data_IF_547218650888
#
_entry.id   IF_547218650888
#
_cell.length_a   1.000
_cell.length_b   1.000
_cell.length_c   1.000
_cell.angle_alpha   90.00
_cell.angle_beta   90.00
_cell.angle_gamma   90.00
#
_symmetry.space_group_name_H-M   'P 1'
#
loop_
_entity.id
_entity.type
_entity.pdbx_description
1 polymer ?
#
# COMPACT_ATOMS: atom_id res chain seq x y z
N UNK A 1 3.65 -5.09 23.95
CA UNK A 1 3.55 -4.93 22.46
C UNK A 1 3.02 -3.36 21.70
N UNK A 2 3.63 -2.63 21.52
CA UNK A 2 3.78 -1.23 21.80
C UNK A 2 1.86 -1.31 19.95
N UNK A 3 1.19 -0.72 19.60
CA UNK A 3 0.20 -0.43 18.66
C UNK A 3 1.56 -0.23 17.66
N UNK A 4 2.12 -0.01 17.72
CA UNK A 4 3.42 -0.02 16.31
C UNK A 4 3.66 -1.08 16.17
N UNK A 5 4.35 -2.48 16.65
CA UNK A 5 4.40 -3.35 16.40
C UNK A 5 3.48 -4.41 15.91
N UNK A 6 1.95 -3.41 15.55
CA UNK A 6 1.51 -4.55 14.66
C UNK A 6 1.23 -3.98 13.78
N UNK A 7 1.41 -2.85 13.49
CA UNK A 7 0.63 -1.98 12.08
C UNK A 7 1.47 -2.71 10.86
N UNK A 8 1.06 -2.71 9.77
CA UNK A 8 1.14 -3.35 8.35
C UNK A 8 1.51 -1.65 8.09
N UNK A 9 2.58 -2.48 6.76
CA UNK A 9 3.56 -1.44 6.45
C UNK A 9 2.93 -1.02 4.83
N UNK A 10 2.11 0.07 4.19
CA UNK A 10 1.41 0.48 3.20
C UNK A 10 2.64 1.87 2.43
N UNK A 11 3.31 1.23 1.44
CA UNK A 11 4.51 2.49 0.90
C UNK A 11 3.44 2.67 -0.31
N UNK A 12 3.45 4.28 -0.47
CA UNK A 12 2.96 5.06 -1.94
C UNK A 12 4.48 5.31 -2.63
N UNK A 13 4.09 5.16 -3.71
CA UNK A 13 4.98 5.38 -4.85
C UNK A 13 4.64 5.81 -6.24
N UNK A 14 5.78 6.23 -7.15
CA UNK A 14 5.12 7.19 -8.59
C UNK A 14 6.34 7.86 -8.25
N UNK A 15 6.25 8.70 -9.79
CA UNK A 15 6.90 10.21 -9.78
C UNK A 15 6.78 11.01 -8.73
N UNK A 16 8.04 12.41 -9.05
CA UNK A 16 8.12 13.59 -8.25
C UNK A 16 6.73 14.17 -8.75
N UNK A 17 5.89 15.07 -7.80
CA UNK A 17 5.18 15.63 -8.00
C UNK A 17 4.08 15.24 -7.97
N UNK A 18 3.30 13.77 -8.04
CA UNK A 18 2.21 13.49 -8.15
C UNK A 18 1.50 13.31 -7.23
N UNK A 19 1.50 13.74 -6.11
CA UNK A 19 1.08 14.59 -4.85
C UNK A 19 1.11 12.96 -3.92
N UNK A 20 1.80 12.43 -3.55
CA UNK A 20 2.14 11.33 -3.12
C UNK A 20 1.79 11.65 -1.28
N UNK A 21 2.73 12.82 -1.02
CA UNK A 21 2.58 13.13 0.40
C UNK A 21 1.37 14.11 0.76
N UNK A 22 0.80 14.98 -0.13
CA UNK A 22 -0.56 15.29 -0.21
C UNK A 22 -2.08 14.71 0.17
N UNK A 23 -1.56 12.88 -0.69
CA UNK A 23 -2.62 11.85 -0.08
C UNK A 23 -2.30 11.41 1.10
N UNK A 24 -1.27 11.79 1.66
CA UNK A 24 -0.65 11.06 2.92
C UNK A 24 -1.12 12.05 3.91
N UNK A 25 -0.68 13.33 3.93
CA UNK A 25 -1.14 14.44 4.60
C UNK A 25 -3.15 14.04 5.07
N UNK A 26 -3.59 14.69 3.93
CA UNK A 26 -4.76 14.40 3.82
C UNK A 26 -5.55 13.46 4.96
N UNK A 27 -5.15 12.17 4.50
CA UNK A 27 -5.97 11.06 5.38
C UNK A 27 -5.31 10.90 6.63
N UNK A 28 -4.04 11.53 7.35
CA UNK A 28 -3.55 11.79 8.41
C UNK A 28 -4.01 13.09 9.15
N UNK A 29 -5.00 14.02 8.65
CA UNK A 29 -5.62 15.48 8.98
C UNK A 29 -4.50 16.13 9.32
N UNK A 30 -3.82 16.35 7.92
CA UNK A 30 -2.82 17.73 7.46
C UNK A 30 -3.87 18.14 6.73
N UNK A 31 -3.52 19.29 6.58
CA UNK A 31 -4.31 19.95 5.59
C UNK A 31 -3.17 20.21 3.72
N UNK A 32 -3.82 19.98 2.83
CA UNK A 32 -3.83 19.99 1.40
C UNK A 32 -2.60 20.95 1.52
N UNK A 33 -2.05 20.63 0.77
CA UNK A 33 -0.60 22.31 0.40
C UNK A 33 -0.06 21.84 -1.07
N UNK A 34 -0.78 23.53 -1.85
CA UNK A 34 -0.37 23.82 -2.86
C UNK A 34 1.23 23.93 -3.11
N UNK A 35 1.58 24.03 -2.81
CA UNK A 35 3.56 24.38 -2.27
C UNK A 35 3.96 23.34 -1.65
N UNK A 36 3.44 21.96 -1.60
CA UNK A 36 4.51 20.91 -1.11
C UNK A 36 5.55 20.64 -2.02
N UNK A 37 7.13 20.90 -1.12
CA UNK A 37 8.43 20.61 -1.26
C UNK A 37 8.43 19.56 -1.90
N UNK A 38 9.18 19.02 -3.14
CA UNK A 38 9.76 17.22 -3.36
C UNK A 38 10.35 17.08 -2.31
N UNK A 39 9.54 15.79 -1.70
CA UNK A 39 10.24 14.83 -0.53
C UNK A 39 11.68 14.45 -0.98
N UNK A 40 12.21 15.24 0.16
CA UNK A 40 13.95 14.69 0.08
C UNK A 40 14.31 13.91 0.95
N UNK A 41 13.32 12.79 1.80
CA UNK A 41 13.69 12.00 2.66
C UNK A 41 12.81 10.99 2.68
N UNK A 42 12.57 9.68 2.63
CA UNK A 42 11.52 8.92 2.88
C UNK A 42 11.30 8.97 4.11
N UNK A 43 9.88 9.14 4.52
CA UNK A 43 8.95 8.93 6.28
C UNK A 43 8.20 8.30 6.17
N UNK A 44 7.49 7.89 7.66
CA UNK A 44 6.17 7.19 7.27
C UNK A 44 5.01 8.15 8.20
N UNK A 45 3.84 8.05 8.06
CA UNK A 45 2.74 8.80 9.23
C UNK A 45 1.44 7.62 9.83
N UNK A 46 1.39 7.47 10.76
CA UNK A 46 0.78 6.27 11.29
C UNK A 46 -1.68 6.95 11.33
N UNK A 47 -1.61 6.21 10.43
CA UNK A 47 -3.19 5.80 10.33
C UNK A 47 -3.94 4.75 11.66
N UNK A 48 -4.87 5.26 11.49
CA UNK A 48 -5.74 3.88 12.13
C UNK A 48 -7.48 4.15 11.55
N UNK A 49 -7.32 2.68 10.55
CA UNK A 49 -8.45 2.34 9.85
C UNK A 49 -9.20 1.46 10.54
N UNK A 50 -11.01 1.59 10.62
CA UNK A 50 -11.65 0.68 11.04
C UNK A 50 -12.27 -0.06 9.92
N UNK A 51 -12.16 -1.33 9.99
CA UNK A 51 -12.12 -2.47 8.92
C UNK A 51 -12.85 -3.46 9.43
N UNK A 52 -14.27 -3.57 8.97
CA UNK A 52 -15.00 -4.38 9.53
C UNK A 52 -15.49 -4.34 10.90
N UNK A 53 -15.47 -3.37 11.44
CA UNK A 53 -15.63 -3.11 13.52
C UNK A 53 -14.47 -2.94 14.00
N UNK A 54 -13.67 -3.36 13.36
CA UNK A 54 -12.28 -3.90 13.90
C UNK A 54 -11.32 -2.57 13.84
N UNK A 55 -10.62 -2.04 14.81
CA UNK A 55 -9.46 -0.68 14.60
C UNK A 55 -7.73 -1.80 13.88
N UNK A 56 -7.40 -1.12 13.13
CA UNK A 56 -6.19 -1.29 12.70
C UNK A 56 -5.22 -0.35 12.36
N UNK A 57 -3.75 -0.68 12.81
CA UNK A 57 -3.01 0.59 12.45
C UNK A 57 -2.10 0.10 11.24
N UNK A 58 -2.49 1.06 10.57
CA UNK A 58 -0.85 1.27 9.35
C UNK A 58 0.28 2.58 9.10
N UNK A 59 0.96 1.95 8.90
CA UNK A 59 2.31 3.09 8.39
C UNK A 59 2.53 3.11 6.86
N UNK A 60 1.95 4.57 6.84
CA UNK A 60 1.47 4.99 5.51
C UNK A 60 3.42 5.86 5.18
N UNK A 61 3.98 4.78 4.31
CA UNK A 61 5.21 5.78 3.90
C UNK A 61 5.44 6.37 3.03
N UNK A 62 5.85 7.56 2.98
CA UNK A 62 5.88 8.76 1.72
C UNK A 62 7.50 8.06 1.05
N UNK A 63 7.49 8.47 -0.30
CA UNK A 63 8.84 7.87 -0.73
C UNK A 63 9.15 9.10 -1.88
N UNK A 64 10.62 9.05 -1.95
CA UNK A 64 10.82 10.09 -2.72
C UNK A 64 10.80 10.08 -3.89
N UNK A 65 9.89 10.37 -5.35
CA UNK A 65 9.63 10.08 -6.01
C UNK A 65 10.39 10.62 -7.73
N UNK A 66 11.59 11.33 -6.89
CA UNK A 66 12.65 11.87 -8.40
C UNK A 66 13.17 10.30 -8.49
N UNK A 67 13.63 9.98 -10.39
CA UNK A 67 13.94 9.24 -10.97
C UNK A 67 15.51 8.87 -10.54
N UNK A 68 16.33 10.01 -10.44
CA UNK A 68 17.03 9.77 -9.71
C UNK A 68 17.88 9.10 -8.25
N UNK A 69 16.76 8.80 -7.72
CA UNK A 69 16.69 8.75 -6.39
C UNK A 69 15.98 7.17 -6.11
N UNK A 70 15.25 6.25 -7.24
CA UNK A 70 14.81 5.25 -7.64
C UNK A 70 15.32 3.97 -6.77
N UNK A 71 16.67 4.39 -7.25
CA UNK A 71 17.59 2.93 -6.44
C UNK A 71 17.10 3.00 -4.44
N UNK A 72 17.16 4.33 -4.20
CA UNK A 72 17.12 4.58 -2.69
C UNK A 72 15.70 3.72 -1.90
N UNK A 73 14.50 4.25 -3.34
CA UNK A 73 12.87 3.71 -2.89
C UNK A 73 13.26 2.33 -2.46
N UNK A 74 14.00 1.45 -3.50
CA UNK A 74 13.80 -0.16 -3.41
C UNK A 74 14.21 -0.05 -1.77
N UNK A 75 14.97 0.42 -0.71
CA UNK A 75 14.89 -0.08 0.20
C UNK A 75 14.08 0.17 1.48
N UNK A 76 13.17 0.59 0.77
CA UNK A 76 11.73 0.69 1.68
C UNK A 76 10.77 -0.22 0.87
N UNK A 77 10.75 -1.08 -0.22
CA UNK A 77 9.77 -1.88 -0.09
C UNK A 77 9.75 -3.21 0.69
N UNK A 78 11.06 -3.15 1.57
CA UNK A 78 10.85 -4.65 2.57
C UNK A 78 9.50 -4.75 3.54
N UNK A 79 9.11 -5.40 3.45
CA UNK A 79 7.80 -6.04 4.45
C UNK A 79 6.58 -5.16 3.89
N UNK A 80 6.57 -4.36 3.25
CA UNK A 80 5.51 -3.81 2.56
C UNK A 80 4.26 -5.12 2.25
N UNK A 81 2.84 -4.70 2.87
CA UNK A 81 2.20 -5.45 2.65
C UNK A 81 1.08 -4.72 1.36
N UNK A 82 0.79 -3.69 1.58
CA UNK A 82 0.47 -2.59 0.21
C UNK A 82 1.32 -2.19 -0.71
N UNK A 83 1.13 -2.06 -1.40
CA UNK A 83 1.76 -0.75 -2.26
C UNK A 83 0.64 0.14 -3.38
N UNK A 84 1.14 1.23 -3.12
CA UNK A 84 -0.04 2.26 -3.73
C UNK A 84 0.77 2.92 -5.03
N UNK A 85 0.41 2.75 -6.37
CA UNK A 85 1.12 3.54 -7.26
C UNK A 85 0.51 4.99 -7.59
N UNK A 86 0.94 5.69 -7.48
CA UNK A 86 0.53 7.56 -7.82
C UNK A 86 0.78 8.08 -9.29
N UNK A 87 0.02 8.57 -10.25
CA UNK A 87 0.04 9.31 -11.00
C UNK A 87 -0.65 10.28 -11.27
N UNK A 88 -0.45 11.27 -12.15
CA UNK A 88 -0.99 12.69 -12.05
C UNK A 88 -1.82 12.60 -13.22
N UNK A 89 -2.88 13.08 -13.12
CA UNK A 89 -3.51 12.44 -14.52
C UNK A 89 -3.52 13.74 -15.29
N UNK A 90 -2.94 14.73 -15.73
CA UNK A 90 -2.14 15.80 -16.19
C UNK A 90 -1.05 15.52 -16.98
N UNK A 91 -0.35 14.51 -16.49
CA UNK A 91 0.99 13.91 -16.45
C UNK A 91 1.01 12.58 -17.34
N UNK A 92 0.96 12.19 -18.72
CA UNK A 92 0.61 11.36 -19.37
C UNK A 92 2.25 10.06 -18.58
N UNK A 93 3.90 11.05 -18.55
CA UNK A 93 4.48 10.69 -18.63
C UNK A 93 4.75 9.58 -17.08
N UNK A 94 4.08 10.25 -16.02
CA UNK A 94 3.94 10.08 -15.03
C UNK A 94 3.02 8.29 -14.59
N UNK A 95 2.29 8.29 -15.97
CA UNK A 95 1.65 6.69 -15.72
C UNK A 95 2.12 5.75 -17.00
N UNK A 96 2.76 6.79 -17.73
CA UNK A 96 3.39 5.50 -18.47
C UNK A 96 5.06 5.13 -17.77
N UNK A 97 5.49 5.95 -16.75
CA UNK A 97 6.59 5.37 -15.82
C UNK A 97 5.87 4.25 -14.82
N UNK A 98 4.94 4.01 -14.14
CA UNK A 98 4.25 3.76 -13.99
C UNK A 98 4.19 1.88 -14.25
N UNK A 99 3.85 2.20 -15.53
CA UNK A 99 3.44 0.62 -15.99
C UNK A 99 5.05 0.31 -16.47
N UNK A 100 5.98 1.08 -17.21
CA UNK A 100 7.64 0.50 -17.39
C UNK A 100 8.25 0.22 -16.45
N UNK A 101 7.80 0.89 -15.46
CA UNK A 101 8.81 0.82 -14.37
C UNK A 101 8.38 0.35 -12.83
N UNK A 102 7.49 0.74 -12.02
CA UNK A 102 7.34 1.14 -10.79
C UNK A 102 6.69 -0.49 -10.36
N UNK A 103 5.58 -0.96 -11.39
CA UNK A 103 4.75 -1.92 -11.31
C UNK A 103 5.83 -3.30 -11.56
N UNK A 104 6.38 -3.17 -12.72
CA UNK A 104 7.64 -4.58 -12.58
C UNK A 104 8.97 -4.19 -11.44
N UNK A 105 9.00 -3.19 -10.50
CA UNK A 105 10.48 -3.10 -10.13
C UNK A 105 9.58 -3.82 -8.66
N UNK A 106 8.80 -3.23 -8.52
CA UNK A 106 8.18 -3.83 -6.82
C UNK A 106 7.57 -5.75 -7.35
N UNK A 107 6.90 -5.95 -8.52
CA UNK A 107 7.01 -6.97 -8.93
C UNK A 107 8.01 -8.45 -8.37
N UNK A 108 9.05 -7.73 -8.87
CA UNK A 108 9.85 -8.26 -9.14
C UNK A 108 11.05 -8.30 -7.59
N UNK A 109 10.68 -7.43 -7.24
CA UNK A 109 11.04 -7.64 -5.44
C UNK A 109 10.09 -8.57 -4.51
N UNK A 110 8.62 -8.24 -4.33
CA UNK A 110 7.78 -8.16 -3.55
C UNK A 110 7.35 -9.95 -4.25
N UNK A 111 7.23 -9.74 -5.05
CA UNK A 111 6.42 -10.56 -6.07
C UNK A 111 5.12 -10.18 -6.45
N UNK A 112 4.57 -10.68 -7.29
CA UNK A 112 2.69 -10.60 -8.01
C UNK A 112 1.85 -10.52 -6.92
N UNK A 113 1.96 -11.12 -5.92
CA UNK A 113 0.94 -11.32 -4.82
C UNK A 113 0.77 -10.07 -3.99
N UNK A 114 2.01 -9.15 -3.79
CA UNK A 114 1.72 -7.94 -2.93
C UNK A 114 -0.15 -7.31 -3.45
N UNK A 115 -0.33 -6.74 -2.10
CA UNK A 115 -1.50 -6.13 -2.40
C UNK A 115 -1.58 -4.96 -2.84
N UNK A 116 -1.94 -4.21 -4.46
CA UNK A 116 -1.99 -3.13 -5.26
C UNK A 116 -3.25 -2.24 -5.45
N UNK A 117 -2.72 -0.94 -5.27
CA UNK A 117 -3.62 -0.06 -5.80
C UNK A 117 -3.17 1.02 -6.77
N UNK A 118 -3.82 1.40 -7.56
CA UNK A 118 -3.34 2.11 -8.20
C UNK A 118 -4.08 3.72 -7.89
N UNK A 119 -3.98 4.86 -7.72
CA UNK A 119 -4.42 6.48 -7.60
C UNK A 119 -3.90 7.03 -8.92
N UNK A 120 -5.05 7.68 -9.49
CA UNK A 120 -5.20 8.73 -10.46
C UNK A 120 -5.40 10.08 -9.64
N UNK A 121 -4.36 10.39 -9.21
CA UNK A 121 -4.66 12.21 -8.68
C UNK A 121 -4.78 13.25 -9.42
N UNK A 122 -5.17 14.22 -8.65
CA UNK A 122 -5.39 15.95 -9.53
C UNK A 122 -6.63 15.99 -9.94
N UNK A 123 -7.61 14.86 -10.00
CA UNK A 123 -8.65 14.84 -10.52
C UNK A 123 -9.71 16.74 -10.46
N UNK A 124 -9.21 17.19 -9.97
CA UNK A 124 -9.61 18.88 -10.11
C UNK A 124 -9.31 20.02 -11.06
N UNK A 125 -7.98 19.29 -11.74
CA UNK A 125 -7.29 19.30 -13.18
C UNK A 125 -8.00 18.60 -14.13
N UNK A 126 -9.24 17.90 -14.06
CA UNK A 126 -9.82 16.92 -15.34
C UNK A 126 -10.11 18.17 -16.48
N UNK A 127 -10.16 18.84 -16.34
CA UNK A 127 -10.41 20.47 -18.36
C UNK A 127 -8.32 19.99 -18.45
N UNK A 128 -7.26 19.28 -18.07
CA UNK A 128 -6.40 19.23 -18.34
C UNK A 128 -5.93 17.58 -18.53
N UNK A 129 -6.83 16.75 -18.46
CA UNK A 129 -6.99 15.60 -18.19
C UNK A 129 -6.11 14.89 -19.17
N UNK A 130 -4.72 14.22 -19.01
CA UNK A 130 -4.24 13.02 -20.52
C UNK A 130 -4.14 11.99 -20.27
N UNK A 131 -4.67 11.43 -18.90
CA UNK A 131 -4.62 9.79 -19.39
C UNK A 131 -6.37 10.28 -18.22
N UNK A 132 -6.88 9.13 -19.40
CA UNK A 132 -8.47 9.02 -18.67
C UNK A 132 -8.74 7.88 -17.79
N UNK A 133 -9.95 7.86 -16.99
CA UNK A 133 -10.33 7.12 -15.94
C UNK A 133 -10.30 5.42 -16.43
N UNK A 134 -11.03 5.50 -17.74
CA UNK A 134 -10.91 4.04 -18.38
C UNK A 134 -9.71 3.66 -18.20
N UNK A 135 -8.55 3.81 -18.74
CA UNK A 135 -6.89 4.32 -19.10
C UNK A 135 -6.43 3.62 -17.77
N UNK A 136 -6.96 4.60 -16.29
CA UNK A 136 -6.50 3.82 -15.32
C UNK A 136 -7.10 2.39 -14.81
N UNK A 137 -8.11 2.48 -14.59
CA UNK A 137 -9.27 1.46 -14.77
C UNK A 137 -8.98 0.01 -15.35
N UNK A 138 -8.26 0.18 -16.81
CA UNK A 138 -7.90 -0.91 -17.87
C UNK A 138 -6.49 -1.84 -17.22
N UNK A 139 -5.48 -0.14 -16.89
CA UNK A 139 -4.36 -0.98 -16.00
C UNK A 139 -4.54 -1.34 -15.23
N UNK A 140 -4.89 -0.83 -13.79
CA UNK A 140 -4.97 -1.18 -12.56
C UNK A 140 -5.51 -2.83 -12.69
N UNK A 141 -6.92 -3.46 -13.37
CA UNK A 141 -7.16 -4.30 -13.73
C UNK A 141 -6.00 -5.46 -14.71
N UNK A 142 -5.10 -5.05 -15.30
CA UNK A 142 -4.04 -5.86 -15.69
C UNK A 142 -2.84 -6.50 -15.08
N UNK A 143 -2.93 -5.44 -14.03
CA UNK A 143 -1.68 -5.94 -13.00
C UNK A 143 -2.49 -6.39 -11.84
N UNK A 144 -4.03 -6.69 -11.53
CA UNK A 144 -4.42 -7.09 -10.47
C UNK A 144 -4.38 -6.40 -9.38
N UNK A 145 -5.25 -4.90 -9.50
CA UNK A 145 -4.38 -3.73 -8.65
C UNK A 145 -6.21 -3.00 -8.17
N UNK A 146 -6.29 -2.71 -7.00
CA UNK A 146 -7.69 -1.97 -6.99
C UNK A 146 -7.49 -0.32 -7.35
N UNK A 147 -8.42 0.34 -7.93
CA UNK A 147 -8.31 1.68 -8.99
C UNK A 147 -8.86 2.66 -8.28
N UNK A 148 -8.26 3.54 -7.83
CA UNK A 148 -9.21 5.56 -7.39
C UNK A 148 -8.68 6.28 -8.27
N UNK A 149 -9.71 6.89 -8.53
CA UNK A 149 -9.10 8.29 -9.29
C UNK A 149 -9.65 9.35 -8.02
N UNK A 150 -9.16 10.51 -8.13
CA UNK A 150 -8.94 11.11 -6.82
C UNK A 150 -8.21 12.84 -6.88
N UNK A 151 -8.77 13.43 -5.71
CA UNK A 151 -7.96 14.36 -5.74
C UNK A 151 -7.39 14.75 -4.21
N UNK A 152 -6.58 14.96 -4.05
CA UNK A 152 -5.91 15.22 -2.59
C UNK A 152 -6.19 16.84 -2.49
N UNK A 153 -6.81 17.53 -3.41
CA UNK A 153 -6.97 19.02 -3.22
C UNK A 153 -8.47 19.12 -2.67
N UNK A 154 -9.53 18.66 -3.44
CA UNK A 154 -11.06 18.52 -3.59
C UNK A 154 -11.63 17.30 -2.56
N UNK A 155 -11.54 16.22 -2.90
CA UNK A 155 -12.07 15.13 -2.39
C UNK A 155 -12.03 14.88 -0.78
N UNK A 156 -11.29 15.50 -0.22
CA UNK A 156 -10.85 15.47 1.37
C UNK A 156 -10.32 13.98 1.81
N UNK A 157 -10.58 13.77 3.39
CA UNK A 157 -9.69 12.70 3.88
C UNK A 157 -10.41 11.21 3.60
N UNK A 158 -11.73 11.42 3.27
CA UNK A 158 -12.86 10.25 3.60
C UNK A 158 -12.65 9.65 2.40
N UNK A 159 -12.52 9.63 0.74
CA UNK A 159 -12.56 8.97 -0.46
C UNK A 159 -10.66 8.35 -0.44
N UNK A 160 -9.84 9.15 0.11
CA UNK A 160 -8.39 7.94 -0.23
C UNK A 160 -8.37 6.93 1.34
N UNK A 161 -9.22 7.22 2.31
CA UNK A 161 -9.37 6.59 3.18
C UNK A 161 -10.04 5.19 2.94
N UNK A 162 -11.21 5.30 2.52
CA UNK A 162 -12.26 4.14 2.09
C UNK A 162 -11.53 3.25 0.88
N UNK A 163 -10.35 4.03 -0.07
CA UNK A 163 -9.93 3.34 -0.29
C UNK A 163 -8.47 2.44 0.60
N UNK A 164 -8.47 2.91 1.18
CA UNK A 164 -7.28 2.28 2.25
C UNK A 164 -7.59 1.27 3.26
N UNK A 165 -8.82 0.92 3.44
CA UNK A 165 -9.79 0.18 3.81
C UNK A 165 -9.98 -0.79 2.44
N UNK A 166 -10.32 -0.62 1.52
CA UNK A 166 -10.58 -1.65 0.91
C UNK A 166 -9.37 -2.58 0.18
N UNK A 167 -8.20 -1.96 0.38
CA UNK A 167 -6.82 -2.58 -0.20
C UNK A 167 -7.02 -3.15 1.21
N UNK A 168 -6.85 -2.70 2.31
CA UNK A 168 -6.65 -3.81 3.86
C UNK A 168 -7.45 -4.56 3.71
N UNK A 169 -9.00 -4.84 3.13
CA UNK A 169 -9.72 -5.73 3.78
C UNK A 169 -9.43 -6.82 2.69
N UNK A 170 -8.59 -6.16 1.17
CA UNK A 170 -7.98 -7.55 0.83
C UNK A 170 -6.94 -8.27 1.10
N UNK A 171 -6.02 -7.54 1.78
CA UNK A 171 -4.66 -8.21 2.62
C UNK A 171 -5.39 -9.07 3.93
N UNK A 172 -6.28 -8.76 4.17
CA UNK A 172 -6.79 -9.53 5.21
C UNK A 172 -7.79 -10.58 4.91
N UNK A 173 -8.55 -11.11 3.12
CA UNK A 173 -8.72 -11.81 2.69
C UNK A 173 -7.43 -12.74 2.73
N UNK A 174 -6.36 -12.55 1.93
CA UNK A 174 -5.27 -12.86 1.47
C UNK A 174 -4.16 -13.62 2.84
N UNK A 175 -4.43 -13.10 4.03
CA UNK A 175 -3.66 -13.90 4.82
C UNK A 175 -4.86 -15.21 5.56
N UNK A 176 -5.68 -15.29 4.90
CA UNK A 176 -6.89 -16.04 5.75
C UNK A 176 -7.55 -15.79 7.12
N UNK A 177 -7.28 -14.21 7.17
CA UNK A 177 -7.35 -13.58 8.43
C UNK A 177 -9.38 -13.30 8.55
N UNK A 178 -9.58 -14.48 9.37
CA UNK A 178 -11.06 -13.57 10.15
C UNK A 178 -10.32 -12.63 10.89
N UNK A 179 -11.24 -11.93 11.52
CA UNK A 179 -10.79 -10.42 11.98
C UNK A 179 -10.32 -10.74 13.34
N UNK A 180 -9.32 -10.60 13.68
CA UNK A 180 -8.32 -11.02 15.26
C UNK A 180 -8.98 -10.20 16.00
N UNK A 181 -10.35 -11.02 16.55
CA UNK A 181 -10.76 -10.67 17.65
C UNK A 181 -9.15 -11.05 18.95
N UNK A 182 -8.64 -10.57 19.17
CA UNK A 182 -7.98 -10.71 20.50
C UNK A 182 -6.44 -11.28 20.17
N UNK A 183 -5.14 -10.07 20.06
CA UNK A 183 -4.15 -10.03 20.57
C UNK A 183 -3.49 -11.16 21.23
N UNK A 184 -3.94 -12.19 21.65
CA UNK A 184 -4.05 -12.69 23.07
C UNK A 184 -3.36 -14.45 22.97
N UNK A 185 -4.13 -14.93 21.89
CA UNK A 185 -3.90 -16.51 20.93
C UNK A 185 -3.42 -17.05 20.02
N UNK A 186 -2.15 -16.20 19.29
CA UNK A 186 -1.67 -16.31 18.12
C UNK A 186 -0.33 -16.87 18.40
N UNK A 187 0.02 -17.38 19.51
CA UNK A 187 0.95 -17.91 20.12
C UNK A 187 1.16 -19.40 20.39
N UNK A 188 -0.31 -20.07 19.81
CA UNK A 188 -0.35 -21.48 20.73
C UNK A 188 -0.83 -22.01 18.92
N UNK A 189 -0.73 -22.10 17.89
CA UNK A 189 -0.68 -22.36 16.83
C UNK A 189 0.23 -23.09 15.91
N UNK A 190 1.75 -22.76 16.30
CA UNK A 190 2.88 -22.98 15.48
C UNK A 190 3.57 -24.18 15.76
N UNK A 191 3.07 -24.38 17.60
CA UNK A 191 3.93 -25.57 18.25
C UNK A 191 3.37 -26.81 17.76
N UNK A 192 2.40 -27.20 16.79
CA UNK A 192 1.89 -28.41 17.35
C UNK A 192 2.26 -29.03 15.74
N UNK A 193 2.82 -29.42 14.80
CA UNK A 193 3.11 -29.84 14.02
C UNK A 193 4.34 -30.62 13.47
N UNK A 194 5.39 -30.84 14.57
CA UNK A 194 6.52 -31.69 14.55
C UNK A 194 6.21 -32.84 15.84
N UNK A 195 5.40 -33.78 16.35
CA UNK A 195 5.70 -34.86 17.21
C UNK A 195 5.11 -36.14 16.60
N UNK A 196 5.43 -36.65 15.78
CA UNK A 196 5.11 -38.15 15.19
C UNK A 196 5.79 -38.73 14.24
N UNK A 197 6.88 -39.16 15.40
CA UNK A 197 7.85 -40.31 14.79
C UNK A 197 8.17 -41.32 15.61
N UNK A 198 7.31 -42.57 15.07
CA UNK A 198 7.20 -43.66 15.96
C UNK A 198 8.63 -44.21 16.79
N UNK A 199 8.15 -44.71 17.97
CA UNK A 199 8.92 -45.80 18.92
C UNK A 199 8.46 -47.07 18.21
N UNK A 200 9.42 -47.68 17.14
CA UNK A 200 9.23 -49.68 16.97
C UNK A 200 10.15 -50.06 17.80
N UNK A 201 9.98 -50.63 19.23
CA UNK A 201 10.81 -51.48 19.64
C UNK A 201 11.03 -52.85 19.30
N UNK A 202 12.35 -52.88 19.36
CA UNK A 202 13.27 -54.32 19.47
C UNK A 202 13.77 -54.54 20.99
N UNK A 203 13.36 -55.70 21.26
CA UNK A 203 13.61 -56.31 22.22
C UNK A 203 14.67 -57.17 21.78
N UNK A 204 15.51 -57.79 22.32
CA UNK A 204 16.62 -58.61 22.04
C UNK A 204 17.19 -58.46 23.19
N UNK A 205 16.65 -59.83 23.40
CA UNK A 205 17.69 -61.00 24.85
C UNK A 205 18.77 -60.65 25.05
#
# INVERSE_FOLDING_TARGET
MSEEDDAIKVILLGEAGVGKTNLINIVTGIEFNDNEASTGTSSFSMKKLTVNGNKYSIKLWDTIGQERFRHLTKLFYNDSKIVIFVYDITQKDSFEELKKYWVNDVEEKLGKDVIKGIVGNKNDLFMKEEVTEDQGKEFAKSVDAEFLLSSAKTDGPKKFEDFLIKLYEKYLTKIGGQPNTNSKDQKKVVLNNNNNIGKTGKKCC
#
